data_IF_070885679624
#
_entry.id   IF_070885679624
#
_cell.length_a   1.000
_cell.length_b   1.000
_cell.length_c   1.000
_cell.angle_alpha   90.00
_cell.angle_beta   90.00
_cell.angle_gamma   90.00
#
_symmetry.space_group_name_H-M   'P 1'
#
loop_
_entity.id
_entity.type
_entity.pdbx_description
1 polymer ?
#
# COMPACT_ATOMS: atom_id res chain seq x y z
N UNK A 1 -11.62 1.78 1.97
CA UNK A 1 -10.59 1.72 3.15
C UNK A 1 -9.11 2.05 2.85
N UNK A 2 -8.75 3.52 3.18
CA UNK A 2 -7.47 3.76 3.00
C UNK A 2 -5.66 3.21 3.68
N UNK A 3 -5.10 2.55 3.16
CA UNK A 3 -4.08 2.51 3.20
C UNK A 3 -2.28 3.05 2.67
N UNK A 4 -1.62 2.99 3.87
CA UNK A 4 0.12 3.57 3.50
C UNK A 4 0.72 2.77 3.62
N UNK A 5 1.97 2.80 2.43
CA UNK A 5 2.69 1.83 2.67
C UNK A 5 4.34 2.37 3.40
N UNK A 6 4.73 1.59 4.03
CA UNK A 6 6.14 1.77 4.99
C UNK A 6 6.83 1.06 3.86
N UNK A 7 8.10 2.06 3.44
CA UNK A 7 9.33 2.10 2.34
C UNK A 7 10.04 1.08 3.30
N UNK A 8 9.84 0.94 4.55
CA UNK A 8 11.46 0.19 5.56
C UNK A 8 11.14 -1.39 5.15
N UNK A 9 9.81 -2.10 5.94
CA UNK A 9 9.23 -2.90 5.62
C UNK A 9 8.42 -3.57 4.78
N UNK A 10 7.77 -2.33 3.80
CA UNK A 10 7.26 -3.46 2.93
C UNK A 10 5.64 -3.26 2.80
N UNK A 11 5.18 -3.14 4.18
CA UNK A 11 3.81 -3.03 4.45
C UNK A 11 3.13 -2.02 4.93
N UNK A 12 1.85 -2.32 4.88
CA UNK A 12 0.52 -1.72 4.27
C UNK A 12 0.32 -0.95 5.60
N UNK A 13 -0.18 -0.15 6.32
CA UNK A 13 -0.93 0.09 7.40
C UNK A 13 -2.43 1.03 7.06
N UNK A 14 -3.05 0.44 7.72
CA UNK A 14 -4.53 1.01 7.75
C UNK A 14 -4.76 2.80 8.09
N UNK A 15 -5.38 3.50 7.54
CA UNK A 15 -4.99 4.54 8.14
C UNK A 15 -5.70 5.06 9.75
N UNK A 16 -7.06 4.11 9.68
CA UNK A 16 -7.84 4.28 11.50
C UNK A 16 -6.71 3.85 11.95
N UNK A 17 -5.81 2.83 12.29
CA UNK A 17 -4.90 2.47 13.33
C UNK A 17 -3.44 3.55 13.74
N UNK A 18 -3.27 4.74 12.68
CA UNK A 18 -2.49 5.61 12.85
C UNK A 18 -2.94 6.57 13.42
N UNK A 19 -4.26 7.14 13.62
CA UNK A 19 -4.92 7.88 15.40
C UNK A 19 -4.21 9.20 14.20
N UNK A 20 -4.23 9.80 13.10
CA UNK A 20 -3.07 10.98 12.46
C UNK A 20 -3.75 11.41 11.25
N UNK A 21 -4.08 12.68 11.19
CA UNK A 21 -4.43 13.33 10.01
C UNK A 21 -2.92 13.22 9.12
N UNK A 22 -3.26 13.23 7.89
CA UNK A 22 -2.31 12.30 6.71
C UNK A 22 -0.76 13.29 6.93
N UNK A 23 -0.49 14.19 7.70
CA UNK A 23 0.67 14.96 7.45
C UNK A 23 1.09 14.10 9.16
N UNK A 24 0.65 12.91 10.01
CA UNK A 24 1.69 12.36 10.99
C UNK A 24 2.35 11.09 10.28
N UNK A 25 1.25 10.99 9.38
CA UNK A 25 1.36 8.89 8.59
C UNK A 25 2.57 9.45 8.10
N UNK A 26 3.36 10.41 6.84
CA UNK A 26 3.96 10.83 6.04
C UNK A 26 5.53 11.32 7.20
N UNK A 27 5.00 12.23 8.09
CA UNK A 27 6.21 12.31 9.09
C UNK A 27 6.75 10.76 9.73
N UNK A 28 5.77 9.60 9.99
CA UNK A 28 5.91 8.42 10.41
C UNK A 28 7.04 7.75 9.51
N UNK A 29 7.26 8.28 7.78
CA UNK A 29 7.99 7.19 7.33
C UNK A 29 6.81 6.50 5.98
N UNK A 30 5.47 6.72 6.20
CA UNK A 30 4.84 6.03 5.37
C UNK A 30 4.35 7.04 4.06
N UNK A 31 4.28 6.24 2.91
CA UNK A 31 4.48 6.78 1.68
C UNK A 31 2.38 6.52 1.17
N UNK A 32 2.04 7.99 1.00
CA UNK A 32 0.46 8.07 -0.07
C UNK A 32 0.99 7.32 -0.85
N UNK A 33 1.02 6.13 -1.23
CA UNK A 33 0.97 5.90 -3.18
C UNK A 33 -0.62 5.57 -3.38
N UNK A 34 -1.32 5.83 -2.92
CA UNK A 34 -2.59 6.17 -3.38
C UNK A 34 -3.31 7.39 -4.27
N UNK A 35 -2.35 8.53 -3.76
CA UNK A 35 -2.29 9.67 -4.23
C UNK A 35 -3.62 10.90 -3.33
N UNK A 36 -3.58 11.58 -3.88
CA UNK A 36 -4.52 12.76 -3.63
C UNK A 36 -6.05 12.08 -4.42
N UNK A 37 -5.94 11.61 -5.66
CA UNK A 37 -7.66 11.03 -6.37
C UNK A 37 -7.99 9.77 -5.82
N UNK A 38 -7.95 9.80 -4.64
CA UNK A 38 -9.05 8.63 -4.05
C UNK A 38 -10.17 8.82 -4.05
N UNK A 39 -10.87 8.46 -4.81
CA UNK A 39 -12.58 8.43 -4.93
C UNK A 39 -12.87 6.90 -4.00
N UNK A 40 -13.44 7.26 -3.03
CA UNK A 40 -13.88 5.93 -1.87
C UNK A 40 -14.14 4.44 -2.40
N UNK A 41 -14.38 4.39 -3.59
CA UNK A 41 -15.13 2.79 -4.02
C UNK A 41 -14.41 2.36 -5.33
N UNK A 42 -13.33 2.69 -5.69
CA UNK A 42 -12.54 2.44 -6.69
C UNK A 42 -11.88 1.26 -6.02
N UNK A 43 -11.78 -0.50 -6.37
CA UNK A 43 -10.74 -1.28 -6.32
C UNK A 43 -9.80 -1.33 -6.99
N UNK A 44 -8.57 -1.30 -6.78
CA UNK A 44 -7.55 -1.69 -6.91
C UNK A 44 -6.64 -2.61 -6.56
N UNK A 45 -5.34 -3.06 -7.12
CA UNK A 45 -3.95 -3.48 -7.22
C UNK A 45 -3.30 -2.93 -6.45
N UNK A 46 -2.58 -3.77 -5.58
CA UNK A 46 -1.32 -3.02 -4.68
C UNK A 46 -0.36 -4.34 -4.96
N UNK A 47 1.23 -3.65 -5.14
CA UNK A 47 2.17 -4.04 -5.72
C UNK A 47 3.14 -3.23 -4.91
N UNK A 48 4.45 -3.93 -4.76
CA UNK A 48 5.60 -3.56 -4.56
C UNK A 48 6.70 -4.37 -5.00
N UNK A 49 7.78 -3.19 -5.06
CA UNK A 49 9.21 -4.01 -4.74
C UNK A 49 10.15 -3.29 -4.27
N UNK A 50 11.17 -4.15 -3.97
CA UNK A 50 12.42 -3.57 -3.01
C UNK A 50 13.16 -3.14 -3.99
N UNK A 51 13.21 -1.94 -4.25
CA UNK A 51 14.90 -1.18 -5.37
C UNK A 51 15.40 -0.18 -4.36
N UNK A 52 16.55 0.13 -4.73
CA UNK A 52 17.49 1.33 -3.68
C UNK A 52 17.28 1.42 -2.54
N UNK A 53 17.41 0.16 -1.91
CA UNK A 53 17.19 0.36 -0.50
C UNK A 53 15.92 0.29 0.54
N UNK A 54 14.71 0.18 -0.73
CA UNK A 54 13.69 0.85 -0.15
C UNK A 54 12.32 0.01 -0.97
N UNK A 55 11.29 -0.20 0.18
CA UNK A 55 9.92 -0.85 -0.98
C UNK A 55 8.98 0.27 -1.50
N UNK A 56 9.05 0.37 -2.99
CA UNK A 56 7.77 1.38 -3.54
C UNK A 56 7.09 0.38 -3.67
N UNK A 57 5.97 1.38 -4.15
CA UNK A 57 4.58 0.82 -4.05
C UNK A 57 3.81 1.23 -5.33
N UNK A 58 2.81 0.47 -5.71
CA UNK A 58 2.54 0.95 -7.11
C UNK A 58 1.14 0.74 -7.07
N UNK A 59 -0.38 0.89 -7.23
CA UNK A 59 -1.44 1.10 -7.56
C UNK A 59 -1.54 0.89 -8.81
N UNK A 60 -2.59 -0.27 -9.04
CA UNK A 60 -3.15 -0.13 -10.60
C UNK A 60 -4.56 -0.31 -10.63
N UNK A 61 -5.58 -0.43 -11.80
CA UNK A 61 -6.74 -0.79 -11.34
C UNK A 61 -7.15 -1.99 -12.90
N UNK A 62 -6.06 -2.22 -13.28
CA UNK A 62 -5.73 -2.78 -14.55
C UNK A 62 -4.92 -4.08 -14.27
N UNK A 63 -5.88 -5.37 -14.32
CA UNK A 63 -5.26 -6.39 -14.55
C UNK A 63 -4.15 -7.13 -15.28
N UNK A 64 -4.28 -6.16 -16.38
CA UNK A 64 -2.80 -6.47 -17.50
C UNK A 64 -1.80 -5.63 -17.30
N UNK A 65 -2.25 -4.62 -16.38
CA UNK A 65 -0.78 -3.80 -15.80
C UNK A 65 -0.15 -4.30 -14.70
N UNK A 66 -0.98 -5.10 -13.67
CA UNK A 66 -0.54 -6.07 -12.38
C UNK A 66 0.17 -7.49 -13.08
N UNK A 67 -0.17 -7.59 -13.90
CA UNK A 67 0.21 -9.01 -14.53
C UNK A 67 1.69 -8.28 -15.22
N UNK A 68 1.93 -7.52 -15.75
CA UNK A 68 3.29 -6.80 -16.25
C UNK A 68 3.81 -6.76 -15.11
N UNK A 69 3.55 -5.57 -14.47
CA UNK A 69 4.69 -5.21 -12.88
C UNK A 69 5.29 -6.41 -12.30
N UNK A 70 3.94 -7.85 -12.09
CA UNK A 70 4.32 -8.65 -11.57
C UNK A 70 5.93 -9.50 -12.73
N UNK A 71 5.21 -9.07 -13.36
CA UNK A 71 6.73 -10.16 -14.77
C UNK A 71 8.00 -9.01 -14.51
N UNK A 72 7.59 -7.54 -14.07
CA UNK A 72 9.12 -6.97 -14.17
C UNK A 72 9.61 -6.80 -12.50
N UNK A 73 9.05 -8.22 -11.43
CA UNK A 73 9.47 -8.57 -10.68
C UNK A 73 8.67 -7.26 -9.30
N UNK A 74 7.87 -7.46 -9.75
CA UNK A 74 6.71 -6.54 -8.46
C UNK A 74 6.26 -7.45 -8.00
N UNK A 75 6.01 -7.46 -6.61
CA UNK A 75 5.05 -8.57 -5.64
C UNK A 75 3.49 -7.70 -5.47
N UNK A 76 2.66 -8.37 -5.89
CA UNK A 76 1.05 -8.19 -5.29
C UNK A 76 0.85 -8.83 -4.44
N UNK A 77 0.70 -7.48 -3.51
CA UNK A 77 0.31 -7.42 -1.96
C UNK A 77 -1.35 -7.86 -1.58
N UNK A 78 -2.23 -7.02 -2.67
CA UNK A 78 -3.47 -6.69 -2.43
C UNK A 78 -3.85 -6.71 -4.00
N UNK A 79 -5.14 -7.91 -3.74
CA UNK A 79 -5.95 -7.87 -5.40
C UNK A 79 -7.04 -6.94 -5.27
N UNK A 80 -7.63 -6.53 -6.76
CA UNK A 80 -8.74 -5.68 -6.97
C UNK A 80 -9.87 -6.56 -6.76
N UNK A 81 -10.83 -5.77 -6.30
CA UNK A 81 -12.43 -6.51 -5.69
C UNK A 81 -12.08 -6.88 -4.28
N UNK A 82 -11.21 -7.26 -3.34
CA UNK A 82 -10.84 -7.03 -2.42
C UNK A 82 -10.10 -6.04 -1.72
N UNK A 83 -11.10 -5.68 -0.33
CA UNK A 83 -10.40 -4.34 0.81
C UNK A 83 -9.49 -5.54 1.42
N UNK A 84 -8.94 -6.86 1.61
CA UNK A 84 -8.52 -8.04 2.19
C UNK A 84 -6.82 -7.75 1.66
N UNK A 85 -6.36 -7.63 2.22
CA UNK A 85 -4.61 -7.17 2.52
C UNK A 85 -4.20 -8.48 3.60
N UNK A 86 -3.22 -9.26 2.99
CA UNK A 86 -2.74 -10.69 3.55
C UNK A 86 -2.48 -9.97 5.02
N UNK A 87 -2.19 -10.90 5.91
CA UNK A 87 -1.83 -10.65 7.16
C UNK A 87 -0.15 -10.22 7.10
N UNK A 88 0.53 -11.14 6.55
CA UNK A 88 1.88 -11.04 6.07
C UNK A 88 2.24 -9.44 5.80
N UNK A 89 1.37 -8.31 4.82
CA UNK A 89 1.67 -7.49 3.93
C UNK A 89 1.13 -6.54 4.96
N UNK A 90 0.27 -6.34 6.28
CA UNK A 90 0.19 -5.85 7.56
C UNK A 90 0.80 -5.49 8.36
N UNK A 91 0.62 -4.20 8.26
CA UNK A 91 1.31 -3.64 9.07
C UNK A 91 0.29 -2.81 10.93
N UNK A 92 0.21 -3.33 11.84
CA UNK A 92 -0.56 -3.26 13.22
C UNK A 92 0.27 -2.72 13.92
N UNK A 93 -0.25 -1.36 14.45
CA UNK A 93 0.56 -0.77 15.56
C UNK A 93 0.15 -0.71 16.82
N UNK A 94 0.79 -1.47 17.24
CA UNK A 94 0.15 -1.66 19.21
C UNK A 94 0.23 -0.33 19.57
N UNK A 95 -0.58 0.29 20.21
CA UNK A 95 -0.94 1.32 20.92
C UNK A 95 -0.51 1.20 22.34
N UNK A 96 0.57 1.26 23.13
CA UNK A 96 0.91 0.95 24.52
C UNK A 96 0.56 1.88 25.03
#
# INVERSE_FOLDING_TARGET
MKYYGNEVNGKLVHVKQLYGSKYNIIHHGYVDFLGAEQYNIQQYYVLRKFEHGKFLFKKTVSEGKANALELMGWELIKTKGTNHVDESYKEVIEHR
#
